data_IF_166577250632
#
_entry.id   IF_166577250632
#
_cell.length_a   1.000
_cell.length_b   1.000
_cell.length_c   1.000
_cell.angle_alpha   90.00
_cell.angle_beta   90.00
_cell.angle_gamma   90.00
#
_symmetry.space_group_name_H-M   'P 1'
#
loop_
_entity.id
_entity.type
_entity.pdbx_description
1 polymer ?
#
# COMPACT_ATOMS: atom_id res chain seq x y z
N UNK A 1 -5.83 14.03 3.77
CA UNK A 1 -7.17 13.52 4.05
C UNK A 1 -5.96 11.84 5.03
N UNK A 2 -6.72 12.44 6.60
CA UNK A 2 -5.58 11.98 7.47
C UNK A 2 -5.28 10.39 7.88
N UNK A 3 -5.55 9.28 6.70
CA UNK A 3 -5.04 8.40 6.42
C UNK A 3 -3.65 7.74 6.32
N UNK A 4 -3.23 8.84 5.16
CA UNK A 4 -1.70 8.96 4.87
C UNK A 4 -0.90 8.38 5.33
N UNK A 5 -0.98 9.59 6.80
CA UNK A 5 -0.28 9.39 7.65
C UNK A 5 -0.59 8.24 9.11
N UNK A 6 -1.71 7.42 8.49
CA UNK A 6 -1.78 6.30 9.50
C UNK A 6 -1.31 4.91 8.70
N UNK A 7 -0.34 5.25 7.63
CA UNK A 7 -0.02 3.53 7.17
C UNK A 7 1.11 3.39 7.90
N UNK A 8 2.01 3.89 8.54
CA UNK A 8 2.72 3.87 9.13
C UNK A 8 2.61 3.27 10.64
N UNK A 9 1.54 3.40 11.08
CA UNK A 9 0.47 2.90 12.45
C UNK A 9 -0.25 1.83 12.68
N UNK A 10 -0.83 1.61 10.85
CA UNK A 10 -1.60 0.59 10.85
C UNK A 10 -0.68 -0.70 10.35
N UNK A 11 -0.11 -0.28 9.41
CA UNK A 11 1.10 -1.50 8.55
C UNK A 11 2.73 -1.49 8.76
N UNK A 12 2.54 -2.46 8.77
CA UNK A 12 4.47 -2.59 8.72
C UNK A 12 5.09 -2.27 7.15
N UNK A 13 4.37 -3.00 6.17
CA UNK A 13 5.23 -2.31 4.73
C UNK A 13 3.89 -2.59 3.36
N UNK A 14 4.04 -1.84 2.89
CA UNK A 14 3.49 -1.36 1.81
C UNK A 14 3.82 -2.04 0.40
N UNK A 15 3.93 -3.37 -0.74
CA UNK A 15 4.38 -3.31 -2.02
C UNK A 15 3.27 -2.98 -2.84
N UNK A 16 3.58 -2.18 -3.93
CA UNK A 16 2.55 -2.21 -5.22
C UNK A 16 3.68 -3.14 -6.30
N UNK A 17 3.22 -4.02 -6.32
CA UNK A 17 3.33 -5.13 -7.65
C UNK A 17 2.48 -4.14 -9.21
N UNK A 18 3.47 -3.66 -9.92
CA UNK A 18 2.90 -3.46 -11.31
C UNK A 18 3.22 -3.84 -12.17
N UNK A 19 2.81 -3.94 -13.33
CA UNK A 19 3.76 -4.17 -14.85
C UNK A 19 3.61 -2.70 -15.97
N UNK A 20 4.95 -2.48 -16.07
CA UNK A 20 5.81 -1.43 -17.39
C UNK A 20 4.47 -0.84 -18.16
N UNK A 21 4.20 -2.42 -18.78
CA UNK A 21 3.38 -2.19 -20.58
C UNK A 21 2.22 -2.45 -20.84
N UNK A 22 1.98 -3.38 -19.25
CA UNK A 22 0.10 -3.97 -19.36
C UNK A 22 -0.61 -2.71 -19.47
N UNK A 23 -1.53 -2.74 -20.22
CA UNK A 23 -2.64 -1.91 -20.30
C UNK A 23 -3.02 -1.63 -18.48
N UNK A 24 -3.36 -3.14 -18.06
CA UNK A 24 -4.34 -3.45 -16.63
C UNK A 24 -3.28 -2.63 -15.90
N UNK A 25 -1.91 -2.53 -15.94
CA UNK A 25 -1.19 -1.81 -15.04
C UNK A 25 -1.57 -0.15 -15.04
N UNK A 26 -1.93 0.55 -15.75
CA UNK A 26 -1.89 2.02 -15.96
C UNK A 26 -2.54 2.86 -14.93
N UNK A 27 -3.67 2.59 -14.29
CA UNK A 27 -4.06 3.18 -13.10
C UNK A 27 -3.05 2.74 -12.05
N UNK A 28 -2.55 1.91 -11.37
CA UNK A 28 -1.42 1.50 -10.97
C UNK A 28 -0.32 3.03 -10.99
N UNK A 29 0.43 2.55 -12.42
CA UNK A 29 1.84 3.25 -12.47
C UNK A 29 0.85 4.55 -12.67
N UNK A 30 -0.14 5.07 -12.89
CA UNK A 30 -0.56 6.29 -12.49
C UNK A 30 -0.54 7.12 -10.74
N UNK A 31 -1.36 6.02 -10.43
CA UNK A 31 -1.04 6.01 -9.07
C UNK A 31 0.36 6.37 -8.46
N UNK A 32 1.19 5.23 -9.02
CA UNK A 32 2.67 5.87 -8.20
C UNK A 32 3.29 6.79 -8.63
N UNK A 33 3.03 7.60 -9.69
CA UNK A 33 3.87 8.70 -10.14
C UNK A 33 3.08 9.14 -9.39
N UNK A 34 1.86 10.09 -9.10
CA UNK A 34 1.32 10.89 -8.47
C UNK A 34 1.21 10.99 -6.67
N UNK A 35 1.04 9.97 -6.48
CA UNK A 35 0.61 9.83 -4.85
C UNK A 35 2.04 9.06 -3.60
N UNK A 36 3.18 8.41 -4.54
CA UNK A 36 4.56 8.00 -4.18
C UNK A 36 5.07 9.38 -3.13
N UNK A 37 5.18 10.78 -4.06
CA UNK A 37 6.08 11.56 -3.05
C UNK A 37 5.08 12.00 -1.59
N UNK A 38 3.81 11.84 -2.01
CA UNK A 38 2.68 12.28 -1.05
C UNK A 38 2.99 11.02 0.70
N UNK A 39 2.95 9.87 -0.20
CA UNK A 39 3.19 9.35 0.59
C UNK A 39 4.18 8.56 1.67
N UNK A 40 5.22 8.91 0.59
CA UNK A 40 6.43 8.65 1.29
C UNK A 40 6.98 10.37 1.89
N UNK A 41 6.67 10.94 1.65
CA UNK A 41 6.86 12.57 2.62
C UNK A 41 6.08 12.61 4.13
N UNK A 42 4.79 11.87 3.69
CA UNK A 42 4.23 11.35 4.86
C UNK A 42 4.57 10.63 6.37
N UNK A 43 4.99 9.42 5.55
CA UNK A 43 5.90 8.42 6.13
C UNK A 43 6.90 8.35 6.26
N UNK A 44 8.12 9.17 6.51
CA UNK A 44 9.66 8.70 5.80
C UNK A 44 9.98 7.66 6.25
N UNK A 45 9.63 6.92 7.67
CA UNK A 45 10.47 5.58 7.62
C UNK A 45 9.72 4.30 7.62
N UNK A 46 8.63 4.62 6.52
CA UNK A 46 7.62 3.43 6.64
C UNK A 46 8.23 3.26 4.63
N UNK A 47 8.31 1.88 4.95
CA UNK A 47 8.53 0.75 3.45
C UNK A 47 7.60 0.92 2.61
N UNK A 48 7.86 1.76 1.70
CA UNK A 48 7.09 1.46 0.40
C UNK A 48 7.87 0.93 -0.47
N UNK A 49 7.07 -0.13 -1.28
CA UNK A 49 8.33 -0.83 -1.70
C UNK A 49 7.01 -0.96 -2.99
N UNK A 50 7.85 -0.47 -4.26
CA UNK A 50 7.71 -0.69 -5.73
C UNK A 50 7.97 -1.93 -6.61
N UNK A 51 7.92 -2.73 -6.87
CA UNK A 51 8.13 -3.77 -7.73
C UNK A 51 7.42 -4.05 -8.81
N UNK A 52 8.64 -3.49 -10.07
CA UNK A 52 7.73 -3.62 -11.48
C UNK A 52 8.77 -4.70 -11.88
N UNK A 53 7.47 -5.74 -12.60
CA UNK A 53 7.18 -7.15 -13.40
C UNK A 53 6.63 -6.93 -14.70
N UNK A 54 7.43 -7.30 -15.70
CA UNK A 54 6.91 -7.92 -16.75
C UNK A 54 5.98 -8.86 -17.10
N UNK A 55 4.66 -7.97 -17.50
CA UNK A 55 3.27 -8.89 -17.37
C UNK A 55 2.84 -9.59 -16.38
N UNK A 56 3.26 -8.91 -14.98
CA UNK A 56 2.10 -9.28 -13.71
C UNK A 56 1.38 -8.51 -14.07
N UNK A 57 0.05 -9.25 -12.86
CA UNK A 57 -0.98 -8.49 -12.37
C UNK A 57 -0.95 -7.36 -11.55
N UNK A 58 -1.29 -6.45 -11.69
CA UNK A 58 -1.70 -5.49 -10.69
C UNK A 58 -1.90 -5.77 -9.17
N UNK A 59 -1.38 -6.06 -8.16
CA UNK A 59 -1.49 -5.69 -6.84
C UNK A 59 -1.23 -4.85 -5.86
N UNK A 60 -1.88 -4.43 -5.14
CA UNK A 60 -1.04 -4.17 -3.65
C UNK A 60 -1.35 -5.44 -2.65
N UNK A 61 -0.17 -5.34 -2.18
CA UNK A 61 0.51 -6.69 -1.01
C UNK A 61 0.60 -5.59 0.42
N UNK A 62 -0.38 -5.56 1.37
CA UNK A 62 -0.09 -4.64 2.75
C UNK A 62 0.41 -5.73 3.55
N UNK A 63 1.57 -5.32 4.64
CA UNK A 63 2.14 -6.50 5.46
C UNK A 63 1.89 -5.75 6.65
N UNK A 64 1.36 -6.76 7.71
CA UNK A 64 0.84 -6.15 9.30
C UNK A 64 1.76 -6.69 9.94
N UNK A 65 1.88 -6.79 11.36
CA UNK A 65 2.18 -7.21 12.57
C UNK A 65 2.27 -8.95 12.42
N UNK A 66 3.06 -9.64 12.80
CA UNK A 66 2.75 -10.84 13.62
C UNK A 66 2.88 -11.80 12.04
N UNK A 67 3.38 -11.52 10.88
CA UNK A 67 3.20 -11.90 9.12
C UNK A 67 2.10 -11.70 8.95
N UNK A 68 1.08 -11.36 9.27
CA UNK A 68 0.10 -11.17 8.43
C UNK A 68 -0.19 -10.32 6.86
N UNK A 69 0.31 -11.41 6.14
CA UNK A 69 -0.03 -10.68 4.23
C UNK A 69 -1.33 -10.35 3.78
N UNK A 70 -1.41 -9.59 3.09
CA UNK A 70 -2.95 -9.25 2.18
C UNK A 70 -3.00 -8.27 0.95
N UNK A 71 -3.07 -9.51 0.18
CA UNK A 71 -2.99 -8.84 -1.40
C UNK A 71 -4.40 -8.29 -1.50
N UNK A 72 -4.68 -7.52 -2.49
CA UNK A 72 -5.43 -7.19 -3.44
C UNK A 72 -5.21 -6.93 -4.71
N UNK A 73 -6.06 -7.70 -5.14
CA UNK A 73 -5.79 -6.89 -7.19
C UNK A 73 -6.33 -5.65 -7.31
N UNK A 74 -6.02 -4.73 -8.44
CA UNK A 74 -5.67 -3.52 -8.60
C UNK A 74 -6.08 -3.27 -10.23
N UNK A 75 -5.34 -4.71 -10.92
CA UNK A 75 -5.98 -4.75 -12.34
C UNK A 75 -7.18 -4.03 -13.41
N UNK A 76 -7.08 -2.78 -14.17
CA UNK A 76 -7.72 -2.28 -14.72
C UNK A 76 -8.23 -1.08 -13.97
N UNK A 77 -7.90 -0.97 -12.44
CA UNK A 77 -8.50 0.12 -11.49
C UNK A 77 -8.32 1.51 -11.80
N UNK A 78 -8.95 2.64 -11.75
CA UNK A 78 -8.34 3.93 -11.62
C UNK A 78 -7.61 4.14 -10.50
N UNK A 79 -6.82 5.03 -11.17
CA UNK A 79 -6.19 5.57 -9.59
C UNK A 79 -7.08 6.24 -8.45
N UNK A 80 -8.00 6.83 -8.36
CA UNK A 80 -8.84 6.91 -7.33
C UNK A 80 -9.50 5.63 -6.77
N UNK A 81 -9.90 4.42 -7.31
CA UNK A 81 -10.41 3.40 -6.98
C UNK A 81 -9.26 3.14 -6.22
N UNK A 82 -7.98 2.51 -6.65
CA UNK A 82 -6.97 2.32 -5.66
C UNK A 82 -6.24 3.06 -4.57
N UNK A 83 -6.65 4.25 -4.52
CA UNK A 83 -6.63 4.86 -3.55
C UNK A 83 -7.76 5.01 -2.14
N UNK A 84 -8.71 4.15 -2.97
CA UNK A 84 -9.96 3.71 -2.20
C UNK A 84 -9.53 2.34 -1.06
N UNK A 85 -9.37 1.60 -2.23
CA UNK A 85 -8.56 -0.02 -1.92
C UNK A 85 -7.11 0.08 -0.88
N UNK A 86 -6.58 1.16 -1.10
CA UNK A 86 -5.33 1.51 -0.06
C UNK A 86 -6.35 1.83 0.85
N UNK A 87 -6.79 2.99 1.10
CA UNK A 87 -7.34 3.29 2.67
C UNK A 87 -8.65 2.11 3.25
N UNK A 88 -9.06 0.99 2.35
CA UNK A 88 -9.42 -0.24 2.99
C UNK A 88 -8.33 -1.25 3.88
N UNK A 89 -7.48 -0.97 3.17
CA UNK A 89 -6.09 -1.85 4.01
C UNK A 89 -5.76 -0.81 5.26
N UNK A 90 -5.85 0.37 5.20
CA UNK A 90 -5.26 0.56 6.65
C UNK A 90 -5.97 0.87 7.56
N UNK A 91 -7.39 0.56 6.95
CA UNK A 91 -8.88 0.66 8.13
C UNK A 91 -8.60 -0.96 8.61
N UNK A 92 -8.31 -1.67 7.57
CA UNK A 92 -8.56 -3.51 8.58
C UNK A 92 -6.67 -3.21 9.13
N UNK A 93 -5.88 -3.01 8.96
CA UNK A 93 -4.53 -2.61 9.82
C UNK A 93 -5.01 -1.91 11.24
N UNK A 94 -6.19 -1.13 11.27
CA UNK A 94 -6.57 -0.71 12.65
C UNK A 94 -7.25 -1.91 13.48
N UNK A 95 -8.33 -2.91 13.09
CA UNK A 95 -8.50 -3.82 13.91
C UNK A 95 -7.59 -5.26 13.86
N UNK A 96 -6.25 -4.93 13.64
CA UNK A 96 -5.45 -6.28 13.46
C UNK A 96 -4.95 -6.38 14.96
N UNK A 97 -4.52 -7.41 15.03
CA UNK A 97 -3.80 -7.53 16.58
C UNK A 97 -2.31 -6.91 16.14
N UNK A 98 -1.75 -5.69 17.07
CA UNK A 98 -0.28 -5.00 17.04
C UNK A 98 0.59 -5.98 17.86
N UNK A 99 1.70 -5.24 17.92
CA UNK A 99 3.04 -5.88 18.68
C UNK A 99 2.94 -4.95 19.43
N UNK A 100 3.59 -5.46 20.64
CA UNK A 100 3.30 -3.99 21.45
C UNK A 100 4.95 -3.03 21.37
N UNK A 101 5.70 -3.31 19.88
CA UNK A 101 6.80 -2.62 19.98
C UNK A 101 6.52 -1.96 18.49
N UNK A 102 4.99 -2.20 18.03
CA UNK A 102 4.59 -0.94 16.90
C UNK A 102 3.37 -0.34 17.49
N UNK A 103 2.86 -0.72 18.79
CA UNK A 103 2.11 0.81 20.03
C UNK A 103 3.44 1.43 20.49
N UNK A 104 4.23 1.50 20.56
CA UNK A 104 5.51 2.12 20.62
C UNK A 104 5.48 2.04 22.63
N UNK A 105 5.21 1.10 23.09
CA UNK A 105 5.27 0.62 24.42
C UNK A 105 6.45 -0.42 24.63
N UNK A 106 7.35 0.10 24.78
CA UNK A 106 8.68 -0.19 25.10
C UNK A 106 9.50 0.87 25.95
#
# INVERSE_FOLDING_TARGET
MAWRSALSKNMQELRILLSQTSPGSQGARDFVLSAYQELKKANPKFPILVRESSNAEARLLARYDFGVEEGVSVEGLDKASISKKLEELVKKGESMPRSTESEGKL
#
